data_IF_938031865086
#
_entry.id   IF_938031865086
#
_cell.length_a   1.000
_cell.length_b   1.000
_cell.length_c   1.000
_cell.angle_alpha   90.00
_cell.angle_beta   90.00
_cell.angle_gamma   90.00
#
_symmetry.space_group_name_H-M   'P 1'
#
loop_
_entity.id
_entity.type
_entity.pdbx_description
1 polymer ?
#
# COMPACT_ATOMS: atom_id res chain seq x y z
N UNK A 1 -1.19 -6.01 31.49
CA UNK A 1 -0.01 -4.94 31.43
C UNK A 1 0.09 -4.70 30.32
N UNK A 2 0.06 -3.49 30.01
CA UNK A 2 -0.29 -2.38 28.41
C UNK A 2 1.37 -3.02 28.28
N UNK A 3 1.77 -3.56 26.70
CA UNK A 3 2.43 -3.57 26.12
C UNK A 3 3.45 -2.14 25.95
N UNK A 4 4.28 -2.63 25.97
CA UNK A 4 5.44 -1.24 25.34
C UNK A 4 5.37 -1.62 23.74
N UNK A 5 5.92 -2.88 23.65
CA UNK A 5 6.25 -3.19 22.07
C UNK A 5 5.37 -4.09 21.86
N UNK A 6 4.71 -3.87 20.13
CA UNK A 6 4.05 -4.69 19.78
C UNK A 6 4.09 -5.05 17.91
N UNK A 7 4.30 -6.24 17.93
CA UNK A 7 5.33 -6.63 16.70
C UNK A 7 3.68 -7.16 15.49
N UNK A 8 3.33 -6.87 14.75
CA UNK A 8 2.58 -7.05 13.74
C UNK A 8 3.06 -7.91 12.78
N UNK A 9 2.29 -9.30 12.28
CA UNK A 9 2.77 -9.78 11.27
C UNK A 9 1.70 -10.18 10.61
N UNK A 10 1.19 -10.22 8.98
CA UNK A 10 0.05 -10.47 8.51
C UNK A 10 0.57 -11.98 7.85
N UNK A 11 -0.56 -12.71 7.96
CA UNK A 11 -0.04 -14.15 7.44
C UNK A 11 -1.22 -14.63 6.83
N UNK A 12 -1.00 -15.17 5.23
CA UNK A 12 -1.60 -16.24 4.74
C UNK A 12 -1.30 -17.23 4.05
N UNK A 13 -1.43 -18.46 4.02
CA UNK A 13 -0.91 -19.63 3.43
C UNK A 13 0.84 -19.62 3.96
N UNK A 14 1.23 -19.48 4.72
CA UNK A 14 2.90 -19.42 5.28
C UNK A 14 3.01 -20.73 6.36
N UNK A 15 2.40 -21.85 6.10
CA UNK A 15 3.03 -22.75 6.97
C UNK A 15 4.51 -23.07 6.85
N UNK A 16 5.06 -23.22 5.79
CA UNK A 16 6.47 -23.31 5.98
C UNK A 16 7.50 -22.47 6.47
N UNK A 17 6.92 -21.11 6.46
CA UNK A 17 7.82 -20.08 6.86
C UNK A 17 7.52 -19.71 8.51
N UNK A 18 6.71 -20.10 9.31
CA UNK A 18 5.83 -19.83 10.37
C UNK A 18 6.70 -20.41 11.31
N UNK A 19 7.69 -21.90 11.34
CA UNK A 19 8.22 -22.14 12.52
C UNK A 19 9.65 -21.38 12.16
N UNK A 20 10.58 -21.06 11.12
CA UNK A 20 11.48 -20.56 11.21
C UNK A 20 11.83 -19.18 11.77
N UNK A 21 10.02 -18.43 11.28
CA UNK A 21 9.72 -16.73 11.66
C UNK A 21 9.64 -16.90 13.21
N UNK A 22 8.97 -17.94 13.60
CA UNK A 22 8.95 -18.15 15.03
C UNK A 22 10.63 -18.31 15.55
N UNK A 23 11.10 -19.45 15.62
CA UNK A 23 12.33 -19.47 15.95
C UNK A 23 13.15 -18.11 16.51
N UNK A 24 13.32 -17.20 15.12
CA UNK A 24 14.38 -16.01 15.12
C UNK A 24 13.64 -15.22 15.63
N UNK A 25 12.39 -14.79 15.70
CA UNK A 25 11.93 -13.75 15.89
C UNK A 25 11.61 -14.20 18.11
N UNK A 26 11.41 -15.09 17.95
CA UNK A 26 11.21 -15.59 19.45
C UNK A 26 12.58 -15.07 20.21
N UNK A 27 13.70 -15.82 19.32
CA UNK A 27 15.37 -15.42 20.04
C UNK A 27 15.42 -13.92 20.18
N UNK A 28 14.95 -13.09 18.72
CA UNK A 28 14.77 -11.45 19.38
C UNK A 28 14.37 -10.84 20.04
N UNK A 29 13.28 -11.41 20.47
CA UNK A 29 12.63 -11.04 21.77
C UNK A 29 13.02 -10.89 23.06
N UNK A 30 13.65 -12.28 22.96
CA UNK A 30 14.52 -12.62 24.22
C UNK A 30 15.94 -12.39 24.23
N UNK A 31 16.69 -12.03 22.96
CA UNK A 31 18.22 -10.85 23.46
C UNK A 31 17.87 -9.69 23.66
N UNK A 32 17.26 -9.07 22.78
CA UNK A 32 16.73 -7.90 22.38
C UNK A 32 15.66 -7.17 23.54
N UNK A 33 14.61 -7.47 24.13
CA UNK A 33 13.94 -7.12 24.59
C UNK A 33 14.01 -7.67 26.41
N UNK A 34 14.43 -7.55 27.10
CA UNK A 34 14.72 -8.12 28.17
C UNK A 34 14.12 -7.57 29.10
N UNK A 35 14.06 -5.79 29.17
CA UNK A 35 13.82 -5.32 29.92
C UNK A 35 11.95 -5.39 30.70
N UNK A 36 11.96 -5.83 31.65
CA UNK A 36 10.19 -6.16 32.37
C UNK A 36 9.73 -5.18 31.95
N UNK A 37 10.21 -3.22 32.34
CA UNK A 37 9.70 -2.48 32.27
C UNK A 37 9.03 -2.13 30.95
N UNK A 38 9.80 -2.89 29.99
CA UNK A 38 9.14 -2.83 28.44
C UNK A 38 8.71 -3.94 27.90
N UNK A 39 7.58 -4.84 28.36
CA UNK A 39 6.46 -5.56 28.09
C UNK A 39 6.18 -5.57 26.44
N UNK A 40 6.74 -6.79 25.67
CA UNK A 40 6.13 -6.97 24.65
C UNK A 40 5.22 -7.97 24.11
N UNK A 41 4.39 -7.61 22.73
CA UNK A 41 3.64 -8.76 22.40
C UNK A 41 3.67 -9.08 21.33
N UNK A 42 3.36 -9.91 20.38
CA UNK A 42 3.00 -10.31 19.17
C UNK A 42 1.75 -10.47 18.66
N UNK A 43 1.50 -10.15 17.69
CA UNK A 43 0.37 -10.51 17.00
C UNK A 43 -0.23 -10.86 15.58
N UNK A 44 -0.54 -12.13 15.62
CA UNK A 44 -0.48 -12.72 14.28
C UNK A 44 -2.10 -12.36 13.66
N UNK A 45 -1.77 -11.53 12.17
CA UNK A 45 -3.45 -11.94 11.86
C UNK A 45 -3.40 -12.86 10.94
N UNK A 46 -4.41 -14.39 10.69
CA UNK A 46 -4.71 -15.01 9.52
C UNK A 46 -5.44 -14.30 8.77
N UNK A 47 -4.80 -14.06 7.67
CA UNK A 47 -5.68 -13.55 6.56
C UNK A 47 -6.61 -14.63 5.57
N UNK A 48 -7.73 -15.77 6.47
CA UNK A 48 -8.11 -16.56 5.98
C UNK A 48 -7.52 -17.72 5.38
N UNK A 49 -6.17 -18.17 5.88
CA UNK A 49 -5.45 -19.30 5.06
C UNK A 49 -6.41 -20.56 5.11
N UNK A 50 -5.44 -21.60 4.07
CA UNK A 50 -5.99 -22.68 3.54
C UNK A 50 -5.14 -24.00 4.21
N UNK A 51 -4.20 -23.55 4.45
CA UNK A 51 -3.05 -24.33 4.80
C UNK A 51 -3.26 -24.54 6.21
N UNK A 52 -2.33 -25.08 7.02
CA UNK A 52 -1.78 -25.42 8.31
C UNK A 52 -1.44 -24.18 8.87
N UNK A 53 -1.32 -23.09 8.52
CA UNK A 53 -1.29 -21.52 8.85
C UNK A 53 -1.83 -21.36 10.44
N UNK A 54 -2.94 -21.13 10.36
CA UNK A 54 -3.75 -20.77 11.02
C UNK A 54 -3.80 -21.64 12.91
N UNK A 55 -3.43 -23.38 12.31
CA UNK A 55 -3.28 -24.07 13.56
C UNK A 55 -2.04 -24.03 14.16
N UNK A 56 -1.41 -24.06 13.19
CA UNK A 56 0.60 -23.67 14.08
C UNK A 56 0.27 -22.19 14.82
N UNK A 57 0.02 -21.49 14.31
CA UNK A 57 -0.30 -20.33 14.92
C UNK A 57 -1.10 -20.06 16.71
N UNK A 58 -2.23 -20.88 16.03
CA UNK A 58 -3.31 -21.11 17.87
C UNK A 58 -2.07 -22.02 18.65
N UNK A 59 -1.33 -22.87 18.36
CA UNK A 59 -0.34 -23.85 18.95
C UNK A 59 0.81 -23.03 19.72
N UNK A 60 0.96 -21.75 19.06
CA UNK A 60 2.17 -20.86 19.71
C UNK A 60 1.82 -19.88 20.60
N UNK A 61 0.16 -19.69 20.07
CA UNK A 61 -0.03 -18.87 21.50
C UNK A 61 -0.92 -19.38 22.16
N UNK A 62 -1.17 -20.42 22.38
CA UNK A 62 -1.31 -21.74 23.54
C UNK A 62 -0.09 -21.78 24.32
N UNK A 63 1.36 -21.77 23.33
CA UNK A 63 2.26 -21.92 24.29
C UNK A 63 3.26 -20.59 24.80
N UNK A 64 2.69 -19.53 24.27
CA UNK A 64 3.62 -18.17 25.13
C UNK A 64 2.25 -17.13 25.51
N UNK A 65 1.50 -16.60 26.44
CA UNK A 65 0.43 -15.97 26.21
C UNK A 65 0.87 -14.29 25.81
N UNK A 66 1.99 -14.25 25.73
CA UNK A 66 2.28 -12.61 25.04
C UNK A 66 2.12 -12.78 23.24
N UNK A 67 1.49 -13.86 22.50
CA UNK A 67 0.97 -13.93 21.49
C UNK A 67 -0.35 -13.95 21.57
N UNK A 68 -1.01 -13.78 20.54
CA UNK A 68 -2.22 -13.47 20.24
C UNK A 68 -2.58 -13.63 18.53
N UNK A 69 -3.44 -14.49 17.83
CA UNK A 69 -3.31 -14.70 16.80
C UNK A 69 -5.33 -14.07 16.28
N UNK A 70 -5.19 -12.94 15.44
CA UNK A 70 -6.35 -12.44 14.65
C UNK A 70 -7.13 -13.54 14.01
N UNK A 71 -7.95 -14.37 13.75
CA UNK A 71 -8.75 -14.98 12.45
C UNK A 71 -9.41 -14.28 11.54
N UNK A 72 -9.25 -13.80 10.18
CA UNK A 72 -10.10 -13.43 10.05
C UNK A 72 -10.92 -14.56 9.21
N UNK A 73 -12.62 -14.11 9.31
CA UNK A 73 -13.35 -15.37 8.63
C UNK A 73 -12.95 -15.89 6.48
N UNK A 74 -12.45 -15.26 6.07
CA UNK A 74 -11.98 -14.90 4.48
C UNK A 74 -10.49 -14.32 4.23
N UNK A 75 -10.16 -14.45 3.39
CA UNK A 75 -8.65 -13.61 2.52
C UNK A 75 -9.55 -11.94 1.98
N UNK A 76 -8.41 -11.02 3.45
CA UNK A 76 -9.04 -9.39 2.89
C UNK A 76 -8.13 -8.44 2.34
N UNK A 77 -6.89 -9.37 2.27
CA UNK A 77 -5.38 -8.67 1.93
C UNK A 77 -4.62 -8.60 2.90
N UNK A 78 -3.45 -8.21 2.93
CA UNK A 78 -2.14 -8.10 4.05
C UNK A 78 -2.65 -6.61 4.49
N UNK A 79 -3.16 -5.56 3.71
CA UNK A 79 -3.23 -4.44 4.35
C UNK A 79 -4.21 -4.39 5.51
N UNK A 80 -5.21 -4.97 4.92
CA UNK A 80 -6.48 -5.34 6.07
C UNK A 80 -6.08 -6.26 7.15
N UNK A 81 -5.65 -7.11 6.87
CA UNK A 81 -4.44 -8.23 8.01
C UNK A 81 -3.40 -7.08 9.01
N UNK A 82 -2.68 -6.20 8.39
CA UNK A 82 -2.21 -5.35 9.27
C UNK A 82 -3.06 -4.67 10.04
N UNK A 83 -4.44 -3.57 9.76
CA UNK A 83 -5.24 -3.02 10.48
C UNK A 83 -6.32 -4.14 11.33
N UNK A 84 -6.29 -5.34 10.93
CA UNK A 84 -6.83 -6.02 12.27
C UNK A 84 -6.11 -6.39 13.33
N UNK A 85 -4.69 -6.57 12.91
CA UNK A 85 -3.66 -6.72 14.30
C UNK A 85 -3.79 -5.36 14.68
N UNK A 86 -3.16 -4.06 14.03
CA UNK A 86 -3.14 -2.54 14.52
C UNK A 86 -4.21 -2.68 15.61
N UNK A 87 -5.54 -2.88 15.36
CA UNK A 87 -6.95 -2.83 16.51
C UNK A 87 -6.53 -3.81 17.97
N UNK A 88 -6.06 -4.95 17.72
CA UNK A 88 -5.89 -5.86 18.87
C UNK A 88 -4.06 -5.16 19.54
N UNK A 89 -3.05 -4.73 19.24
CA UNK A 89 -1.88 -4.06 19.57
C UNK A 89 -2.25 -2.92 20.91
N UNK A 90 -1.29 -3.15 21.57
CA UNK A 90 -1.37 -1.99 23.03
C UNK A 90 -0.04 -1.44 23.31
N UNK A 91 0.91 -2.41 22.74
CA UNK A 91 2.59 -1.50 22.73
C UNK A 91 2.32 0.20 22.65
N UNK A 92 3.52 0.93 23.32
CA UNK A 92 3.71 2.32 22.82
C UNK A 92 4.24 2.06 20.95
N UNK A 93 4.95 1.31 20.86
CA UNK A 93 5.35 1.41 19.67
C UNK A 93 5.19 -0.07 19.16
N UNK A 94 4.62 0.11 17.54
CA UNK A 94 3.49 -1.12 16.77
C UNK A 94 5.14 -1.35 15.59
N UNK A 95 5.50 -2.52 15.25
CA UNK A 95 6.21 -3.14 14.25
C UNK A 95 5.22 -3.69 13.46
N UNK A 96 5.61 -3.03 12.15
CA UNK A 96 5.15 -4.49 10.97
C UNK A 96 5.97 -5.30 10.72
N UNK A 97 6.29 -6.65 10.24
CA UNK A 97 7.00 -7.65 9.83
C UNK A 97 6.27 -8.73 8.85
N UNK A 98 6.96 -8.46 7.37
CA UNK A 98 6.50 -9.80 6.46
C UNK A 98 6.67 -11.42 7.11
N UNK A 99 5.68 -12.28 7.08
CA UNK A 99 6.14 -13.37 7.07
C UNK A 99 6.90 -14.28 6.65
N UNK A 100 7.19 -13.85 5.44
CA UNK A 100 7.82 -14.48 4.47
C UNK A 100 9.95 -14.61 4.64
N UNK A 101 10.01 -13.60 5.54
CA UNK A 101 11.51 -13.94 6.14
C UNK A 101 12.03 -13.26 5.29
N UNK A 102 11.83 -12.22 4.33
CA UNK A 102 12.63 -11.68 3.43
C UNK A 102 13.17 -10.18 4.00
N UNK A 103 12.56 -10.06 5.23
CA UNK A 103 13.00 -8.71 6.01
C UNK A 103 13.41 -9.37 7.52
N UNK A 104 14.77 -9.72 7.85
CA UNK A 104 14.89 -10.58 9.02
C UNK A 104 14.03 -9.71 10.35
N UNK A 105 13.91 -10.36 11.17
CA UNK A 105 13.48 -9.95 12.59
C UNK A 105 14.07 -9.23 13.18
N UNK A 106 15.63 -9.96 12.88
CA UNK A 106 16.97 -9.23 13.92
C UNK A 106 16.81 -7.89 13.36
N UNK A 107 16.33 -7.21 12.49
CA UNK A 107 16.50 -5.76 12.51
C UNK A 107 15.53 -4.91 13.25
N UNK A 108 14.49 -5.53 14.02
CA UNK A 108 13.72 -4.86 14.57
C UNK A 108 13.96 -4.03 15.66
N UNK A 109 15.28 -4.67 16.59
CA UNK A 109 15.62 -3.47 17.25
C UNK A 109 16.10 -2.38 16.96
N UNK A 110 16.96 -2.14 15.44
CA UNK A 110 16.89 -0.50 15.02
C UNK A 110 15.85 0.08 14.90
N UNK A 111 14.58 -0.37 14.36
CA UNK A 111 13.56 0.45 14.25
C UNK A 111 13.18 0.87 15.64
N UNK A 112 12.95 -0.03 16.36
CA UNK A 112 12.58 0.21 17.67
C UNK A 112 13.38 1.84 18.51
N UNK A 113 14.40 1.60 18.29
CA UNK A 113 15.55 2.24 19.07
C UNK A 113 15.67 3.54 18.23
N UNK A 114 15.14 3.84 16.87
CA UNK A 114 14.43 5.09 16.22
C UNK A 114 13.48 5.79 16.78
N UNK A 115 12.30 4.97 16.85
CA UNK A 115 11.64 5.61 17.60
C UNK A 115 11.51 5.88 18.98
N UNK A 116 12.56 5.28 19.75
CA UNK A 116 12.65 5.98 20.95
C UNK A 116 13.15 7.15 20.85
N UNK A 117 13.98 7.67 19.79
CA UNK A 117 14.85 8.78 19.32
C UNK A 117 13.83 9.98 19.39
N UNK A 118 12.08 9.38 19.12
CA UNK A 118 11.29 10.13 18.78
C UNK A 118 10.62 10.46 17.75
N UNK A 119 11.53 9.59 16.44
CA UNK A 119 10.60 9.21 15.47
C UNK A 119 8.96 9.06 15.37
N UNK A 120 8.47 9.27 14.47
CA UNK A 120 6.85 8.67 14.80
C UNK A 120 6.36 7.53 13.86
N UNK A 121 7.32 7.57 12.79
CA UNK A 121 7.47 6.52 11.45
C UNK A 121 8.65 6.67 11.13
N UNK A 122 9.48 4.76 11.19
CA UNK A 122 10.61 4.54 10.67
C UNK A 122 10.62 3.04 10.02
N UNK A 123 11.14 3.69 8.23
CA UNK A 123 10.89 2.58 7.55
C UNK A 123 12.06 1.72 7.21
N UNK A 124 12.51 0.72 7.15
CA UNK A 124 13.35 -0.21 6.46
C UNK A 124 13.65 0.35 5.13
N UNK A 125 15.07 0.48 4.87
CA UNK A 125 15.79 0.60 3.23
C UNK A 125 16.24 -0.51 2.96
N UNK A 126 16.04 -1.50 2.20
CA UNK A 126 16.61 -2.60 1.47
C UNK A 126 17.80 -2.38 0.82
N UNK A 127 18.74 -2.64 1.03
CA UNK A 127 19.95 -2.20 0.67
C UNK A 127 20.66 -3.15 -0.17
N UNK A 128 20.79 -3.13 -1.22
CA UNK A 128 21.54 -3.73 -2.33
C UNK A 128 20.12 -4.31 -3.48
N UNK A 129 19.58 -3.55 -3.35
CA UNK A 129 17.79 -4.17 -4.61
C UNK A 129 18.41 -3.46 -5.85
N UNK A 130 19.11 -2.63 -6.18
CA UNK A 130 19.74 -1.61 -7.23
C UNK A 130 20.35 -2.45 -8.42
N UNK A 131 21.18 -3.66 -7.88
CA UNK A 131 21.98 -3.58 -9.03
C UNK A 131 21.66 -4.75 -10.28
N UNK A 132 20.51 -6.14 -9.64
CA UNK A 132 19.43 -6.93 -10.19
C UNK A 132 18.10 -6.63 -11.15
N UNK A 133 17.54 -5.58 -10.73
CA UNK A 133 16.44 -5.76 -10.98
C UNK A 133 16.25 -4.54 -12.69
N UNK A 134 15.59 -5.55 -13.59
CA UNK A 134 15.26 -5.34 -15.00
C UNK A 134 14.81 -3.63 -14.85
N UNK A 135 15.28 -2.80 -15.91
CA UNK A 135 14.81 -1.49 -16.54
C UNK A 135 13.14 -1.64 -16.53
N UNK A 136 12.76 -2.37 -16.73
CA UNK A 136 10.94 -2.63 -16.60
C UNK A 136 10.47 -2.52 -15.31
N UNK A 137 11.48 -3.04 -14.32
CA UNK A 137 10.70 -3.14 -13.00
C UNK A 137 11.13 -1.76 -12.16
N UNK A 138 11.55 -0.93 -12.79
CA UNK A 138 12.35 0.22 -11.91
C UNK A 138 11.63 1.21 -12.01
N UNK A 139 11.26 1.73 -13.27
CA UNK A 139 10.81 2.82 -14.16
C UNK A 139 8.97 2.78 -13.45
N UNK A 140 8.38 1.91 -13.39
CA UNK A 140 7.28 1.80 -12.38
C UNK A 140 7.66 2.68 -10.97
N UNK A 141 8.37 1.96 -10.16
CA UNK A 141 8.51 2.32 -8.65
C UNK A 141 9.41 3.66 -8.73
N UNK A 142 10.07 4.63 -9.79
CA UNK A 142 10.50 5.77 -9.55
C UNK A 142 9.22 6.66 -9.70
N UNK A 143 8.11 6.14 -10.76
CA UNK A 143 6.93 7.01 -10.91
C UNK A 143 6.16 6.88 -9.48
N UNK A 144 5.74 6.09 -8.83
CA UNK A 144 5.21 5.98 -7.82
C UNK A 144 5.92 6.69 -6.57
N UNK A 145 7.05 5.98 -6.63
CA UNK A 145 7.91 7.43 -5.65
C UNK A 145 8.15 8.60 -6.03
N UNK A 146 7.88 9.53 -7.22
CA UNK A 146 7.85 10.80 -7.26
C UNK A 146 6.55 11.24 -6.79
N UNK A 147 5.65 10.60 -7.50
CA UNK A 147 4.06 11.01 -7.25
C UNK A 147 3.69 10.71 -5.60
N UNK A 148 4.20 9.89 -4.90
CA UNK A 148 4.26 9.90 -3.17
C UNK A 148 4.73 10.49 -2.36
N UNK A 149 5.89 11.23 -3.11
CA UNK A 149 6.83 12.12 -2.77
C UNK A 149 6.37 13.39 -2.85
N UNK A 150 5.64 14.05 -3.93
CA UNK A 150 4.63 14.81 -4.24
C UNK A 150 3.73 15.31 -3.25
N UNK A 151 2.74 14.34 -2.74
CA UNK A 151 1.65 13.95 -2.32
C UNK A 151 2.07 14.11 -0.85
N UNK A 152 2.76 13.40 -0.21
CA UNK A 152 2.89 13.01 1.16
C UNK A 152 4.35 14.55 1.59
N UNK A 153 4.93 14.57 1.05
CA UNK A 153 5.64 15.92 1.01
C UNK A 153 7.64 15.03 1.49
N UNK A 154 6.81 13.52 2.04
CA UNK A 154 8.25 12.68 2.34
C UNK A 154 9.23 12.24 1.27
N UNK A 155 10.62 12.42 1.11
CA UNK A 155 11.72 11.56 0.20
C UNK A 155 11.71 9.90 1.16
N UNK A 156 11.25 9.23 0.68
CA UNK A 156 11.85 8.09 1.19
C UNK A 156 12.35 6.94 -0.08
N UNK A 157 13.61 6.00 0.54
CA UNK A 157 14.37 5.14 -0.58
C UNK A 157 13.60 4.10 -0.86
N UNK A 158 12.75 3.30 0.06
CA UNK A 158 11.65 2.11 -0.39
C UNK A 158 10.76 2.41 0.36
N UNK A 159 9.45 3.09 -0.36
CA UNK A 159 7.78 2.47 0.06
C UNK A 159 7.72 1.23 0.03
N UNK A 160 8.32 0.31 -0.39
CA UNK A 160 8.10 -1.30 -0.84
C UNK A 160 8.34 -2.15 0.53
N UNK A 161 9.63 -1.64 1.63
CA UNK A 161 9.39 -2.64 2.60
C UNK A 161 8.32 -2.33 3.59
N UNK A 162 7.90 -3.47 4.00
CA UNK A 162 6.99 -3.71 5.37
C UNK A 162 7.50 -3.86 6.81
N UNK A 163 8.88 -4.21 6.82
CA UNK A 163 9.23 -3.64 7.94
C UNK A 163 9.61 -2.10 8.42
N UNK A 164 8.47 -1.94 8.72
CA UNK A 164 8.31 -0.34 9.53
C UNK A 164 8.22 -0.70 11.36
N UNK A 165 8.18 0.23 11.84
CA UNK A 165 8.22 1.26 13.20
C UNK A 165 7.08 2.11 12.80
N UNK A 166 5.98 2.10 13.95
CA UNK A 166 5.29 3.54 13.71
C UNK A 166 4.96 3.80 15.32
N UNK A 167 5.19 4.86 16.14
CA UNK A 167 4.41 5.23 17.09
C UNK A 167 2.65 5.06 17.31
N UNK A 168 2.48 5.05 18.55
CA UNK A 168 0.96 5.00 19.24
C UNK A 168 0.24 6.01 18.56
N UNK A 169 0.98 7.12 18.95
CA UNK A 169 -0.28 7.89 17.46
C UNK A 169 -0.35 7.81 16.42
N UNK A 170 0.83 7.59 15.86
CA UNK A 170 0.23 7.35 14.59
C UNK A 170 -0.85 5.89 14.18
N UNK A 171 -0.41 5.47 14.93
CA UNK A 171 -1.58 3.92 14.83
C UNK A 171 -2.91 3.63 15.01
N UNK A 172 -3.13 5.07 16.37
CA UNK A 172 -4.01 5.67 16.61
C UNK A 172 -4.74 6.11 15.51
N UNK A 173 -3.82 7.04 14.82
CA UNK A 173 -4.40 8.31 13.84
C UNK A 173 -5.13 6.82 12.32
N UNK A 174 -4.10 6.45 12.00
CA UNK A 174 -4.77 5.29 11.13
C UNK A 174 -6.01 4.45 11.33
N UNK A 175 -5.57 3.75 12.10
CA UNK A 175 -7.53 3.04 12.91
C UNK A 175 -8.79 3.95 12.75
N UNK A 176 -8.41 5.09 12.53
CA UNK A 176 -9.54 6.47 12.83
C UNK A 176 -9.80 6.21 11.46
N UNK A 177 -8.68 6.49 10.20
CA UNK A 177 -9.14 6.38 9.20
C UNK A 177 -9.96 5.81 8.32
N UNK A 178 -11.59 6.08 7.49
CA UNK A 178 -11.85 4.60 7.08
C UNK A 178 -11.76 4.10 5.71
N UNK A 179 -10.59 4.85 5.33
CA UNK A 179 -10.05 4.45 3.69
C UNK A 179 -9.69 3.02 3.69
N UNK A 180 -10.77 2.33 2.69
CA UNK A 180 -10.67 1.03 2.09
C UNK A 180 -9.14 0.53 1.58
N UNK A 181 -9.08 1.74 1.12
CA UNK A 181 -7.47 1.53 -0.01
C UNK A 181 -6.78 2.30 0.34
N UNK A 182 -6.31 1.50 1.26
CA UNK A 182 -4.94 2.39 2.58
C UNK A 182 -3.81 1.51 1.85
N UNK A 183 -2.51 2.29 1.24
CA UNK A 183 -1.51 1.39 1.54
C UNK A 183 -0.83 2.42 2.64
N UNK A 184 -0.47 1.16 3.44
CA UNK A 184 -0.23 2.07 4.90
C UNK A 184 1.43 2.62 5.19
N UNK A 185 2.46 2.34 4.46
CA UNK A 185 3.01 3.12 4.64
C UNK A 185 3.18 5.01 4.08
N UNK A 186 2.12 5.11 3.08
CA UNK A 186 2.10 6.41 2.83
C UNK A 186 0.70 7.45 3.87
N UNK A 187 -0.08 6.27 4.34
CA UNK A 187 -1.28 6.81 4.99
C UNK A 187 -0.32 7.07 6.19
N UNK A 188 0.76 6.02 6.71
CA UNK A 188 1.49 6.68 8.45
C UNK A 188 2.01 7.77 8.32
N UNK A 189 3.01 8.32 6.89
CA UNK A 189 3.20 9.27 6.65
C UNK A 189 2.72 10.67 6.61
N UNK A 190 1.40 10.12 6.18
CA UNK A 190 0.24 11.34 6.70
C UNK A 190 0.10 11.94 7.91
N UNK A 191 0.26 11.36 8.86
CA UNK A 191 -0.09 11.37 10.40
C UNK A 191 1.63 11.79 11.28
N UNK A 192 2.24 10.99 10.41
CA UNK A 192 3.60 10.97 11.05
C UNK A 192 4.43 12.76 10.72
N UNK A 193 4.72 13.26 11.97
CA UNK A 193 5.41 14.72 11.96
C UNK A 193 7.33 14.51 11.28
N UNK A 194 7.77 13.37 12.45
CA UNK A 194 9.21 12.73 12.10
C UNK A 194 9.25 11.36 11.97
N UNK A 195 9.89 11.65 9.99
CA UNK A 195 10.12 10.60 9.79
C UNK A 195 11.76 9.99 9.54
N UNK A 196 11.68 8.71 9.40
CA UNK A 196 13.13 8.05 8.90
C UNK A 196 13.17 7.15 8.55
N UNK A 197 14.49 6.63 7.58
CA UNK A 197 14.64 5.32 7.41
C UNK A 197 15.77 5.05 8.26
N UNK A 198 15.78 3.43 8.13
CA UNK A 198 17.14 2.44 8.57
C UNK A 198 17.41 1.84 7.41
N UNK A 199 18.88 1.69 7.13
CA UNK A 199 19.01 0.51 6.13
C UNK A 199 19.05 -1.13 7.15
N UNK A 200 18.32 -1.80 6.39
CA UNK A 200 17.92 -3.17 6.76
C UNK A 200 18.20 -4.30 5.40
N UNK A 201 19.24 -5.51 6.40
CA UNK A 201 19.56 -6.51 5.69
C UNK A 201 18.64 -6.91 4.51
N UNK A 202 18.08 -7.73 3.18
CA UNK A 202 17.41 -7.86 2.68
C UNK A 202 17.81 -9.65 2.23
N UNK A 203 17.09 -10.68 2.86
CA UNK A 203 17.31 -11.81 2.12
C UNK A 203 16.37 -12.33 0.74
N UNK A 204 17.39 -13.05 0.07
CA UNK A 204 16.44 -13.58 -0.80
C UNK A 204 14.85 -14.48 -0.26
N UNK A 205 13.85 -14.50 -0.99
CA UNK A 205 12.96 -15.32 -0.53
C UNK A 205 13.26 -16.60 0.12
N UNK A 206 12.64 -17.38 0.78
CA UNK A 206 12.88 -18.84 1.71
C UNK A 206 12.18 -19.89 0.52
N UNK A 207 10.96 -19.46 0.33
CA UNK A 207 10.32 -20.20 -0.65
C UNK A 207 8.91 -19.07 -1.23
N UNK A 208 8.81 -19.87 -2.24
CA UNK A 208 7.87 -19.33 -3.31
C UNK A 208 7.95 -18.85 -4.81
N UNK A 209 7.27 -18.76 -5.47
CA UNK A 209 8.02 -18.09 -6.58
C UNK A 209 6.76 -16.89 -6.82
N UNK A 210 7.11 -15.72 -7.84
CA UNK A 210 6.34 -14.15 -7.94
C UNK A 210 5.64 -14.33 -8.53
N UNK A 211 4.44 -14.61 -8.47
CA UNK A 211 3.55 -15.05 -9.32
C UNK A 211 2.47 -13.70 -10.09
N UNK A 212 3.31 -12.08 -9.85
CA UNK A 212 2.83 -11.40 -10.57
C UNK A 212 3.32 -11.08 -12.17
N UNK A 213 2.50 -11.43 -12.91
CA UNK A 213 2.19 -10.66 -14.42
C UNK A 213 2.18 -9.33 -15.15
N UNK A 214 2.55 -8.58 -15.93
CA UNK A 214 2.78 -7.31 -16.18
C UNK A 214 1.72 -6.48 -16.34
N UNK A 215 0.60 -7.59 -16.72
CA UNK A 215 -0.86 -7.09 -16.51
C UNK A 215 -0.86 -6.40 -14.83
N UNK A 216 -0.96 -7.07 -13.78
CA UNK A 216 -1.11 -7.22 -12.27
C UNK A 216 -0.10 -6.07 -11.77
N UNK A 217 0.91 -5.93 -12.33
CA UNK A 217 1.64 -4.56 -11.96
C UNK A 217 1.38 -3.47 -12.74
N UNK A 218 0.65 -3.22 -13.64
CA UNK A 218 0.61 -2.22 -14.51
C UNK A 218 -0.87 -1.78 -13.61
N UNK A 219 -1.91 -2.97 -13.08
CA UNK A 219 -3.16 -2.42 -12.37
C UNK A 219 -2.70 -1.95 -10.99
N UNK A 220 -1.51 -2.64 -10.07
CA UNK A 220 -1.48 -2.11 -9.10
C UNK A 220 -0.83 -0.61 -9.41
N UNK A 221 -0.13 -0.48 -10.19
CA UNK A 221 0.52 1.18 -10.69
C UNK A 221 -0.64 2.12 -10.87
N UNK A 222 -1.53 1.74 -11.09
CA UNK A 222 -2.62 2.63 -11.53
C UNK A 222 -3.86 2.68 -10.44
N UNK A 223 -4.07 1.66 -10.01
CA UNK A 223 -4.56 1.89 -8.76
C UNK A 223 -3.70 2.56 -7.44
N UNK A 224 -2.72 2.50 -7.50
CA UNK A 224 -1.80 3.49 -6.31
C UNK A 224 -1.87 4.66 -6.43
N UNK A 225 -1.81 5.05 -8.37
CA UNK A 225 -2.02 6.38 -8.70
C UNK A 225 -3.17 6.78 -8.66
N UNK A 226 -4.51 6.30 -9.14
CA UNK A 226 -5.78 6.77 -8.78
C UNK A 226 -6.24 6.97 -7.00
N UNK A 227 -5.36 6.03 -6.21
CA UNK A 227 -5.76 6.02 -5.00
C UNK A 227 -5.29 7.00 -4.50
N UNK A 228 -4.86 7.67 -4.21
CA UNK A 228 -3.24 8.45 -4.06
C UNK A 228 -3.40 10.10 -4.57
N UNK A 229 -3.74 10.46 -5.69
CA UNK A 229 -3.29 11.38 -6.20
C UNK A 229 -4.31 12.06 -7.33
N UNK A 230 -5.34 12.97 -7.44
CA UNK A 230 -6.27 13.44 -8.60
C UNK A 230 -5.26 13.80 -9.71
N UNK A 231 -4.24 14.04 -9.46
CA UNK A 231 -3.18 13.54 -11.05
C UNK A 231 -4.00 13.58 -12.05
N UNK A 232 -4.14 12.45 -12.58
CA UNK A 232 -5.10 11.41 -13.82
C UNK A 232 -5.94 12.53 -13.98
N UNK A 233 -6.48 12.93 -12.54
CA UNK A 233 -7.97 13.80 -13.31
C UNK A 233 -7.39 15.38 -13.69
N UNK A 234 -6.69 15.71 -12.85
CA UNK A 234 -6.27 16.98 -13.47
C UNK A 234 -5.68 17.12 -14.44
N UNK A 235 -4.84 16.27 -15.20
CA UNK A 235 -4.46 16.24 -16.25
C UNK A 235 -5.24 16.14 -17.54
N UNK A 236 -6.42 15.22 -17.14
CA UNK A 236 -7.26 15.08 -17.75
C UNK A 236 -8.36 16.20 -18.46
N UNK A 237 -8.64 16.88 -17.31
CA UNK A 237 -9.20 18.29 -17.35
C UNK A 237 -7.89 19.79 -18.35
N UNK A 238 -7.03 19.53 -17.83
CA UNK A 238 -5.92 20.26 -18.28
C UNK A 238 -6.40 19.53 -20.20
N UNK A 239 -6.24 18.74 -20.57
CA UNK A 239 -6.32 18.41 -21.70
C UNK A 239 -7.62 18.47 -22.16
N UNK A 240 -8.46 18.57 -21.83
CA UNK A 240 -9.58 18.56 -21.94
C UNK A 240 -9.75 20.12 -23.01
N UNK A 241 -9.29 20.99 -21.83
CA UNK A 241 -9.26 22.56 -22.19
C UNK A 241 -8.41 23.19 -23.28
N UNK A 242 -7.34 22.04 -23.60
CA UNK A 242 -6.74 22.37 -24.69
C UNK A 242 -7.19 21.78 -26.09
N UNK A 243 -8.11 20.59 -25.64
CA UNK A 243 -8.88 20.25 -26.69
C UNK A 243 -9.81 20.99 -27.27
N UNK A 244 -10.71 21.41 -26.32
CA UNK A 244 -11.71 22.67 -26.45
C UNK A 244 -10.80 23.54 -27.08
N UNK A 245 -10.40 24.26 -26.69
CA UNK A 245 -9.40 25.46 -26.90
C UNK A 245 -8.86 25.01 -28.76
N UNK A 246 -8.46 24.40 -29.09
CA UNK A 246 -7.88 23.40 -30.48
C UNK A 246 -9.09 23.59 -31.09
N UNK A 247 -9.77 22.50 -30.86
CA UNK A 247 -11.43 22.55 -31.59
C UNK A 247 -12.14 23.79 -31.82
N UNK A 248 -11.88 24.84 -30.94
CA UNK A 248 -12.71 25.68 -31.38
C UNK A 248 -11.99 26.57 -32.28
N UNK A 249 -10.45 26.95 -32.04
CA UNK A 249 -9.50 27.46 -33.61
C UNK A 249 -10.08 26.73 -34.51
N UNK A 250 -9.97 25.77 -34.41
CA UNK A 250 -10.50 25.17 -36.18
C UNK A 250 -11.53 25.21 -36.30
N UNK A 251 -12.52 25.45 -35.41
CA UNK A 251 -14.22 25.66 -36.08
C UNK A 251 -13.79 26.79 -36.24
N UNK A 252 -13.59 27.90 -35.69
CA UNK A 252 -12.96 29.36 -36.43
C UNK A 252 -12.73 29.43 -37.76
N UNK A 253 -10.99 28.64 -37.97
CA UNK A 253 -10.46 28.40 -38.98
C UNK A 253 -11.27 28.11 -40.57
N UNK A 254 -12.10 26.84 -40.04
CA UNK A 254 -12.99 26.63 -40.93
C UNK A 254 -14.03 27.06 -41.52
N UNK A 255 -14.98 28.03 -40.28
CA UNK A 255 -15.89 29.26 -40.80
C UNK A 255 -15.16 30.17 -41.72
N UNK A 256 -14.30 30.98 -41.56
CA UNK A 256 -13.56 31.87 -42.16
C UNK A 256 -13.04 30.85 -43.46
N UNK A 257 -12.57 30.24 -43.55
CA UNK A 257 -12.63 29.43 -44.89
C UNK A 257 -13.76 29.32 -45.93
N UNK A 258 -14.84 28.84 -45.28
CA UNK A 258 -16.39 28.80 -45.90
C UNK A 258 -16.04 29.98 -46.44
N UNK A 259 -16.40 31.12 -45.78
CA UNK A 259 -16.67 32.34 -46.24
C UNK A 259 -15.92 33.01 -47.46
N UNK A 260 -14.51 32.85 -47.75
CA UNK A 260 -13.68 32.94 -48.45
C UNK A 260 -13.75 32.17 -49.89
N UNK A 261 -14.43 30.55 -49.48
CA UNK A 261 -14.06 29.62 -50.56
C UNK A 261 -15.56 29.27 -50.89
N UNK A 262 -16.26 29.72 -51.06
CA UNK A 262 -18.17 28.96 -51.72
C UNK A 262 -17.98 27.80 -52.18
N UNK A 263 -17.22 27.65 -53.41
CA UNK A 263 -17.47 26.39 -54.20
C UNK A 263 -16.92 24.94 -53.80
N UNK A 264 -16.37 24.58 -52.71
CA UNK A 264 -15.46 23.86 -52.31
C UNK A 264 -15.82 22.77 -51.47
N UNK A 265 -17.05 21.92 -51.49
CA UNK A 265 -17.96 21.42 -50.42
C UNK A 265 -18.27 19.91 -49.89
N UNK A 266 -17.90 18.96 -50.92
CA UNK A 266 -18.45 17.54 -50.67
C UNK A 266 -16.88 17.24 -49.69
N UNK A 267 -16.16 17.65 -50.41
CA UNK A 267 -15.09 16.47 -49.67
C UNK A 267 -14.51 16.34 -48.10
N UNK A 268 -15.14 17.38 -47.47
CA UNK A 268 -15.14 18.07 -46.32
C UNK A 268 -15.40 16.99 -44.86
N UNK A 269 -16.43 15.78 -45.45
CA UNK A 269 -17.77 15.74 -44.76
C UNK A 269 -16.54 14.14 -43.99
N UNK A 270 -16.13 13.41 -44.88
CA UNK A 270 -15.05 12.21 -44.33
C UNK A 270 -14.45 13.01 -42.85
N UNK A 271 -13.60 13.96 -43.32
CA UNK A 271 -12.43 15.09 -42.45
C UNK A 271 -13.67 15.02 -41.16
N UNK A 272 -14.61 15.78 -41.06
CA UNK A 272 -15.57 15.69 -40.22
C UNK A 272 -15.79 14.77 -39.24
N UNK A 273 -16.34 13.82 -39.76
CA UNK A 273 -16.57 12.32 -38.72
C UNK A 273 -14.99 11.76 -38.48
N UNK A 274 -14.28 11.64 -38.99
CA UNK A 274 -12.90 11.90 -38.61
C UNK A 274 -12.62 12.97 -37.15
N UNK A 275 -12.78 13.63 -37.75
CA UNK A 275 -12.89 14.78 -35.73
C UNK A 275 -13.83 14.71 -35.04
N UNK A 276 -14.57 13.90 -35.22
CA UNK A 276 -16.02 14.19 -34.41
C UNK A 276 -15.92 12.46 -34.02
N UNK A 277 -15.50 11.25 -34.62
CA UNK A 277 -14.98 10.20 -33.76
C UNK A 277 -13.40 10.26 -32.87
N UNK A 278 -12.80 11.22 -33.04
CA UNK A 278 -11.63 11.02 -32.68
C UNK A 278 -11.99 12.13 -30.78
N UNK A 279 -12.98 13.04 -31.37
CA UNK A 279 -13.29 13.43 -29.81
C UNK A 279 -14.26 12.79 -29.30
N UNK A 280 -14.67 12.18 -29.75
CA UNK A 280 -15.72 11.36 -29.12
C UNK A 280 -15.36 10.01 -28.37
N UNK A 281 -14.24 9.48 -29.14
CA UNK A 281 -12.99 8.73 -28.16
C UNK A 281 -12.30 9.09 -27.22
N UNK A 282 -11.85 10.22 -27.19
CA UNK A 282 -11.33 11.37 -26.11
C UNK A 282 -12.63 11.59 -24.66
N UNK A 283 -13.84 11.69 -25.05
CA UNK A 283 -14.34 11.66 -24.35
C UNK A 283 -14.83 10.56 -23.72
N UNK A 284 -15.03 9.05 -23.90
CA UNK A 284 -14.94 7.85 -23.76
C UNK A 284 -13.63 7.49 -22.57
N UNK A 285 -12.28 7.93 -23.25
CA UNK A 285 -11.50 7.53 -22.01
C UNK A 285 -11.21 8.86 -20.80
N UNK A 286 -12.40 10.01 -20.99
CA UNK A 286 -12.85 10.91 -19.47
C UNK A 286 -13.44 10.35 -19.13
N UNK A 287 -14.59 9.76 -19.33
CA UNK A 287 -15.40 9.09 -18.41
C UNK A 287 -15.08 7.82 -17.98
N UNK A 288 -14.26 7.21 -18.49
CA UNK A 288 -13.86 5.51 -18.06
C UNK A 288 -13.00 6.23 -16.71
N UNK A 289 -11.98 7.09 -16.94
CA UNK A 289 -11.38 7.65 -15.99
C UNK A 289 -12.24 8.70 -14.54
N UNK A 290 -13.06 9.31 -14.93
CA UNK A 290 -14.09 9.68 -14.26
C UNK A 290 -15.08 8.68 -13.14
N UNK A 291 -15.64 7.71 -14.19
CA UNK A 291 -16.17 6.56 -13.75
C UNK A 291 -15.44 5.44 -12.55
N UNK A 292 -13.90 4.95 -12.49
CA UNK A 292 -12.99 4.97 -12.02
C UNK A 292 -12.89 5.30 -10.60
N UNK A 293 -12.51 6.84 -10.68
CA UNK A 293 -12.87 8.05 -9.24
C UNK A 293 -14.27 7.87 -8.65
N UNK A 294 -15.72 7.90 -9.13
CA UNK A 294 -16.81 7.26 -8.65
C UNK A 294 -16.84 6.44 -7.89
N UNK A 295 -16.38 5.16 -8.81
CA UNK A 295 -16.19 3.71 -8.14
C UNK A 295 -15.61 3.69 -7.19
N UNK A 296 -14.36 4.56 -6.73
CA UNK A 296 -13.76 4.61 -5.55
C UNK A 296 -14.57 5.33 -4.72
N UNK A 297 -15.31 6.23 -4.81
CA UNK A 297 -16.18 7.26 -3.99
C UNK A 297 -17.08 6.58 -3.06
N UNK A 298 -17.87 5.84 -4.30
CA UNK A 298 -18.92 4.45 -4.02
C UNK A 298 -18.37 3.61 -2.90
N UNK A 299 -17.64 2.75 -3.66
CA UNK A 299 -16.80 2.18 -2.51
C UNK A 299 -16.39 2.41 -0.98
N UNK A 300 -16.07 3.92 -0.91
CA UNK A 300 -15.97 4.55 1.01
C UNK A 300 -17.06 4.87 1.22
N UNK A 301 -18.09 5.69 0.59
CA UNK A 301 -19.13 5.70 1.18
C UNK A 301 -20.41 4.45 1.37
N UNK A 302 -20.48 3.75 0.93
CA UNK A 302 -20.81 2.12 1.59
C UNK A 302 -20.28 1.62 2.69
N UNK A 303 -19.22 2.48 3.19
CA UNK A 303 -18.59 2.10 4.84
C UNK A 303 -18.77 0.67 5.61
N UNK A 304 -18.63 -0.04 4.21
CA UNK A 304 -18.19 -1.77 4.96
C UNK A 304 -17.31 -1.90 5.74
N UNK A 305 -17.25 -2.83 6.45
CA UNK A 305 -16.17 -3.17 7.38
C UNK A 305 -14.62 -3.40 6.50
N UNK A 306 -13.47 -3.15 6.86
CA UNK A 306 -12.37 -3.81 5.97
C UNK A 306 -12.46 -5.09 5.65
N UNK A 307 -12.50 -5.25 7.15
CA UNK A 307 -12.41 -6.88 7.45
C UNK A 307 -13.49 -7.25 8.53
N UNK A 308 -13.78 -8.92 8.65
CA UNK A 308 -14.20 -9.19 9.64
C UNK A 308 -13.78 -10.17 10.64
N UNK A 309 -13.46 -9.82 11.73
CA UNK A 309 -12.61 -10.65 12.73
C UNK A 309 -13.48 -12.13 13.02
N UNK A 310 -13.18 -13.20 12.83
CA UNK A 310 -14.21 -14.38 13.35
C UNK A 310 -13.50 -14.95 14.85
N UNK A 311 -12.38 -14.92 15.20
CA UNK A 311 -11.64 -15.21 16.24
C UNK A 311 -10.55 -14.71 16.91
N UNK A 312 -10.29 -14.22 17.45
CA UNK A 312 -8.69 -13.84 18.74
C UNK A 312 -8.74 -15.15 19.27
N UNK A 313 -7.61 -15.86 19.09
CA UNK A 313 -6.99 -17.05 20.30
C UNK A 313 -6.00 -15.99 20.85
N UNK A 314 -5.74 -16.43 22.14
CA UNK A 314 -4.73 -16.12 23.23
C UNK A 314 -4.94 -17.19 24.20
N UNK A 315 -3.56 -17.33 24.94
CA UNK A 315 -3.53 -18.02 25.96
C UNK A 315 -4.64 -17.59 27.08
N UNK A 316 -5.49 -18.74 27.61
CA UNK A 316 -6.73 -17.88 28.96
C UNK A 316 -6.02 -17.60 30.08
#
# INVERSE_FOLDING_TARGET
>A
MDAYLSIVIPIYNEQENIPTLWERLSKVMAESFTDPAKPWEIIFTDDGSRDRSLAMLVEIAKAEPRVKVVEFNRNYGQHSAIFGAFAETKGQIVVTLDADLQNPPEEIPKLVAKVEEGFDAVGGWRQGRQDNDSFFRTMPSKIVNAITRKTTGVKLHDYGCMLRAYSRDVVNAMLLCKERSSFIPALANSFAKRIAEVPVAHAERAAGESKYGLWKLINLQFDLLTSFSLLPLQALSVFGVVTAAFGFLLFLGLVIYRFVHPEGTAQGVFTLFAILFFFVGCQFIAFGLLGEYIGRIYQEVRDRPRYMVKKVHQAG
#
